data_IF_763411336845
#
_entry.id   IF_763411336845
#
_cell.length_a   1.000
_cell.length_b   1.000
_cell.length_c   1.000
_cell.angle_alpha   90.00
_cell.angle_beta   90.00
_cell.angle_gamma   90.00
#
_symmetry.space_group_name_H-M   'P 1'
#
loop_
_entity.id
_entity.type
_entity.pdbx_description
1 polymer ?
#
# COMPACT_ATOMS: atom_id res chain seq x y z
N UNK A 1 8.66 1.54 21.95
CA UNK A 1 8.45 1.74 19.94
C UNK A 1 7.89 3.27 20.41
N UNK A 2 9.09 4.07 19.44
CA UNK A 2 8.84 5.39 19.35
C UNK A 2 7.83 5.92 18.51
N UNK A 3 6.58 5.97 18.37
CA UNK A 3 6.04 6.73 16.94
C UNK A 3 6.43 8.01 16.64
N UNK A 4 7.03 9.15 17.80
CA UNK A 4 7.06 10.11 17.64
C UNK A 4 8.21 10.84 16.54
N UNK A 5 8.78 9.45 16.32
CA UNK A 5 9.45 9.63 14.36
C UNK A 5 8.61 10.15 13.43
N UNK A 6 7.15 9.62 13.69
CA UNK A 6 6.17 9.88 12.06
C UNK A 6 6.30 11.70 12.07
N UNK A 7 6.81 12.13 10.96
CA UNK A 7 6.61 13.38 10.34
C UNK A 7 4.58 13.51 9.90
N UNK A 8 3.95 13.67 10.47
CA UNK A 8 2.37 13.80 9.63
C UNK A 8 2.01 15.08 9.06
N UNK A 9 3.24 15.53 8.85
CA UNK A 9 3.06 16.96 7.76
C UNK A 9 2.96 16.48 6.52
N UNK A 10 4.16 15.45 5.67
CA UNK A 10 4.30 14.87 4.71
C UNK A 10 2.85 14.43 4.02
N UNK A 11 2.78 14.72 2.60
CA UNK A 11 1.59 14.90 1.98
C UNK A 11 1.21 13.44 1.93
N UNK A 12 2.05 12.26 1.96
CA UNK A 12 1.37 10.68 1.65
C UNK A 12 0.73 10.09 2.64
N UNK A 13 1.00 10.99 3.76
CA UNK A 13 0.14 10.73 5.35
C UNK A 13 -1.13 11.40 5.16
N UNK A 14 -1.37 12.45 4.44
CA UNK A 14 -2.71 13.27 4.82
C UNK A 14 -4.04 12.28 4.39
N UNK A 15 -4.24 11.25 4.19
CA UNK A 15 -5.16 10.56 4.22
C UNK A 15 -5.23 9.95 5.33
N UNK A 16 -3.95 9.59 6.18
CA UNK A 16 -3.77 8.55 7.33
C UNK A 16 -3.90 10.00 8.64
N UNK A 17 -3.71 10.81 8.53
CA UNK A 17 -3.18 11.69 9.64
C UNK A 17 -4.01 12.28 10.65
N UNK A 18 -5.31 11.82 10.69
CA UNK A 18 -6.05 12.50 11.79
C UNK A 18 -6.42 11.11 12.58
N UNK A 19 -6.60 9.98 12.15
CA UNK A 19 -6.49 8.80 13.04
C UNK A 19 -4.85 8.42 13.48
N UNK A 20 -4.21 8.62 12.61
CA UNK A 20 -2.47 8.38 13.16
C UNK A 20 -2.35 9.23 13.56
N UNK A 21 -2.49 10.23 14.01
CA UNK A 21 -2.10 11.65 15.46
C UNK A 21 -2.84 10.71 16.59
N UNK A 22 -3.90 10.75 16.63
CA UNK A 22 -4.60 10.08 17.61
C UNK A 22 -3.97 8.51 18.18
N UNK A 23 -4.03 7.81 17.47
CA UNK A 23 -3.52 6.64 17.80
C UNK A 23 -1.85 6.71 18.03
N UNK A 24 -1.11 7.33 17.09
CA UNK A 24 0.28 7.56 17.92
C UNK A 24 0.56 8.32 19.10
N UNK A 25 -0.65 8.91 19.56
CA UNK A 25 -0.85 9.72 20.97
C UNK A 25 -1.26 8.65 21.90
N UNK A 26 -2.01 7.86 21.81
CA UNK A 26 -2.66 6.92 22.75
C UNK A 26 -1.39 5.87 22.91
N UNK A 27 -0.44 5.43 21.50
CA UNK A 27 0.36 4.58 21.79
C UNK A 27 1.30 4.55 23.12
N UNK A 28 1.55 6.11 23.15
CA UNK A 28 2.53 6.67 24.20
C UNK A 28 2.67 5.75 25.65
N UNK A 29 1.13 5.36 26.03
CA UNK A 29 0.58 5.08 27.42
C UNK A 29 0.05 3.44 27.41
N UNK A 30 0.20 2.88 25.80
CA UNK A 30 -1.14 1.80 25.31
C UNK A 30 -0.25 0.64 24.48
N UNK A 31 -0.55 -0.34 24.37
CA UNK A 31 -0.18 -1.24 22.59
C UNK A 31 -0.77 -0.32 21.78
N UNK A 32 0.00 -0.57 20.31
CA UNK A 32 -0.60 -0.34 19.09
C UNK A 32 -1.84 -0.57 18.34
N UNK A 33 -2.13 -1.66 19.18
CA UNK A 33 -3.32 -2.87 18.88
C UNK A 33 -4.82 -2.02 20.21
N UNK A 34 -4.12 -1.80 21.06
CA UNK A 34 -5.07 -1.04 22.15
C UNK A 34 -5.94 0.58 21.83
N UNK A 35 -4.46 1.29 20.82
CA UNK A 35 -4.07 2.48 20.69
C UNK A 35 -5.63 2.45 19.15
N UNK A 36 -4.75 1.91 18.56
CA UNK A 36 -5.70 1.25 16.96
C UNK A 36 -7.41 1.15 17.27
N UNK A 37 -7.45 0.68 18.32
CA UNK A 37 -9.28 -0.11 18.74
C UNK A 37 -9.79 1.25 19.27
N UNK A 38 -8.59 1.88 20.14
CA UNK A 38 -9.90 3.27 20.57
C UNK A 38 -9.90 4.08 19.73
N UNK A 39 -9.75 4.24 18.40
CA UNK A 39 -9.99 5.07 17.05
C UNK A 39 -10.23 4.76 16.38
N UNK A 40 -10.75 3.35 16.18
CA UNK A 40 -11.38 2.59 15.46
C UNK A 40 -12.78 3.23 14.43
N UNK A 41 -13.29 2.69 13.42
CA UNK A 41 -14.90 3.24 13.14
C UNK A 41 -15.31 1.56 13.25
N UNK A 42 -16.77 2.08 13.39
CA UNK A 42 -17.63 0.86 13.19
C UNK A 42 -17.44 -0.14 12.24
N UNK A 43 -16.86 0.09 11.49
CA UNK A 43 -16.30 -0.51 10.15
C UNK A 43 -15.38 -1.14 9.84
N UNK A 44 -14.42 -0.87 10.45
CA UNK A 44 -13.48 -1.54 10.98
C UNK A 44 -13.16 -2.99 11.84
N UNK A 45 -12.28 -3.67 11.75
CA UNK A 45 -12.05 -5.11 12.17
C UNK A 45 -11.50 -4.48 13.68
N UNK A 46 -11.78 -5.50 15.01
CA UNK A 46 -10.79 -5.45 16.25
C UNK A 46 -9.82 -5.78 15.92
N UNK A 47 -8.40 -4.52 17.16
CA UNK A 47 -7.20 -4.86 16.87
C UNK A 47 -6.74 -5.81 18.40
N UNK A 48 -6.13 -6.47 17.95
CA UNK A 48 -5.75 -7.21 18.95
C UNK A 48 -4.31 -7.74 19.30
N UNK A 49 -3.66 -7.86 20.69
CA UNK A 49 -2.28 -8.15 20.38
C UNK A 49 -2.14 -9.31 19.65
N UNK A 50 -0.94 -9.23 19.40
CA UNK A 50 -0.35 -10.76 18.58
C UNK A 50 0.02 -11.82 19.41
N UNK A 51 0.33 -12.02 20.45
CA UNK A 51 0.12 -12.99 21.85
C UNK A 51 -1.17 -13.69 21.75
N UNK A 52 -2.60 -13.00 21.86
CA UNK A 52 -3.93 -13.44 21.29
C UNK A 52 -3.96 -14.52 20.54
N UNK A 53 -3.09 -14.53 19.19
CA UNK A 53 -2.73 -15.73 18.50
C UNK A 53 -2.14 -16.49 19.03
N UNK A 54 -2.84 -17.02 20.40
CA UNK A 54 -1.94 -18.15 21.46
C UNK A 54 -2.01 -19.64 21.20
N UNK A 55 -0.95 -20.29 21.62
CA UNK A 55 -0.77 -21.54 21.30
C UNK A 55 -1.24 -22.89 20.82
N UNK A 56 -2.81 -22.57 20.24
CA UNK A 56 -3.33 -23.88 19.44
C UNK A 56 -3.74 -23.29 18.26
N UNK A 57 -3.57 -22.62 17.02
CA UNK A 57 -3.64 -22.28 15.85
C UNK A 57 -2.57 -21.96 14.91
N UNK A 58 -1.23 -21.97 15.32
CA UNK A 58 0.28 -21.74 14.45
C UNK A 58 0.30 -23.56 14.76
N UNK A 59 -0.24 -24.23 13.60
CA UNK A 59 -0.37 -25.35 13.13
C UNK A 59 1.48 -25.17 12.50
N UNK A 60 2.11 -26.49 12.38
CA UNK A 60 2.91 -26.14 11.71
C UNK A 60 2.75 -26.63 10.35
N UNK A 61 1.71 -26.76 9.71
CA UNK A 61 1.34 -27.29 8.30
C UNK A 61 1.29 -25.79 7.47
N UNK A 62 0.92 -24.65 8.31
CA UNK A 62 0.38 -23.24 7.53
C UNK A 62 1.90 -21.72 8.30
N UNK A 63 2.58 -21.43 6.57
CA UNK A 63 3.01 -20.51 6.85
C UNK A 63 2.83 -18.96 8.38
N UNK A 64 3.53 -18.58 8.58
CA UNK A 64 3.30 -17.55 9.72
C UNK A 64 2.12 -16.87 9.37
N UNK A 65 2.20 -16.31 7.52
CA UNK A 65 1.52 -15.24 7.03
C UNK A 65 0.50 -15.87 6.91
N UNK A 66 0.37 -17.37 6.46
CA UNK A 66 -1.00 -18.09 5.82
C UNK A 66 -2.45 -17.83 6.91
N UNK A 67 -1.80 -18.36 8.47
CA UNK A 67 -2.06 -18.23 9.43
C UNK A 67 -3.06 -16.81 9.81
N UNK A 68 -1.89 -15.90 9.47
CA UNK A 68 -2.21 -14.54 9.70
C UNK A 68 -3.59 -14.16 8.82
N UNK A 69 -3.84 -14.50 7.65
CA UNK A 69 -4.82 -13.98 6.74
C UNK A 69 -6.12 -14.73 6.87
N UNK A 70 -5.99 -16.18 7.13
CA UNK A 70 -6.72 -16.96 7.45
C UNK A 70 -7.29 -16.37 9.07
N UNK A 71 -6.72 -16.28 9.72
CA UNK A 71 -7.07 -15.71 11.27
C UNK A 71 -8.17 -14.51 10.67
N UNK A 72 -7.35 -13.29 10.82
CA UNK A 72 -8.26 -12.11 10.35
C UNK A 72 -9.45 -12.73 9.29
N UNK A 73 -9.83 -13.19 7.89
CA UNK A 73 -10.75 -13.82 7.65
C UNK A 73 -11.83 -14.10 8.72
N UNK A 74 -11.38 -15.33 9.20
CA UNK A 74 -12.33 -16.32 10.09
C UNK A 74 -13.01 -15.37 11.17
N UNK A 75 -11.94 -14.39 11.77
CA UNK A 75 -12.52 -13.72 13.12
C UNK A 75 -12.68 -12.52 13.44
N UNK A 76 -12.05 -11.83 12.59
CA UNK A 76 -12.42 -10.57 12.23
C UNK A 76 -11.40 -9.26 12.96
N UNK A 77 -10.45 -9.96 13.68
CA UNK A 77 -9.60 -9.70 14.16
C UNK A 77 -8.12 -9.42 13.67
N UNK A 78 -7.65 -8.08 14.18
CA UNK A 78 -6.19 -7.86 12.96
C UNK A 78 -5.16 -8.47 14.36
N UNK A 79 -4.63 -9.23 14.68
CA UNK A 79 -3.31 -9.54 15.21
C UNK A 79 -2.10 -7.99 14.90
N UNK A 80 -1.99 -7.62 16.13
CA UNK A 80 -0.88 -6.25 16.04
C UNK A 80 -0.47 -6.45 17.35
N UNK A 81 1.22 -6.06 16.72
CA UNK A 81 2.38 -6.77 17.54
C UNK A 81 2.66 -4.35 17.08
N UNK A 82 3.77 -4.55 18.44
CA UNK A 82 3.87 -2.86 18.90
C UNK A 82 5.17 -2.47 18.09
N UNK A 83 4.93 -2.09 16.88
CA UNK A 83 5.89 -1.74 15.71
C UNK A 83 5.48 -1.16 14.81
N UNK A 84 6.16 -0.42 14.05
CA UNK A 84 5.98 0.64 13.09
C UNK A 84 4.77 -0.13 11.73
N UNK A 85 5.75 -1.08 11.43
CA UNK A 85 4.82 -2.53 10.22
C UNK A 85 3.13 -2.15 10.50
N UNK A 86 2.94 -2.54 11.74
CA UNK A 86 1.59 -3.04 12.38
C UNK A 86 0.71 -1.86 12.58
N UNK A 87 1.49 -0.91 12.97
CA UNK A 87 0.72 0.15 13.28
C UNK A 87 0.37 1.08 11.99
N UNK A 88 1.35 1.32 10.70
CA UNK A 88 0.71 1.15 9.41
C UNK A 88 -0.43 0.24 8.64
N UNK A 89 -0.24 -0.93 8.98
CA UNK A 89 -1.17 -1.89 8.70
C UNK A 89 -2.47 -1.69 9.33
N UNK A 90 -2.45 -1.27 10.38
CA UNK A 90 -3.78 -0.92 11.10
C UNK A 90 -4.42 0.57 10.77
N UNK A 91 -3.37 1.58 10.37
CA UNK A 91 -3.97 2.64 9.70
C UNK A 91 -4.43 2.37 8.45
N UNK A 92 -4.00 1.57 7.37
CA UNK A 92 -4.72 1.26 6.37
C UNK A 92 -5.86 0.52 6.41
N UNK A 93 -6.19 -0.48 7.72
CA UNK A 93 -7.48 -0.87 7.86
C UNK A 93 -8.51 0.13 8.20
N UNK A 94 -8.02 1.47 9.19
CA UNK A 94 -8.85 2.06 9.77
C UNK A 94 -9.15 3.07 8.31
N UNK A 95 -8.48 3.53 7.50
CA UNK A 95 -8.42 4.28 6.24
C UNK A 95 -9.86 3.75 5.04
N UNK A 96 -9.20 2.24 4.97
CA UNK A 96 -9.85 1.51 4.07
C UNK A 96 -10.40 0.00 4.08
N UNK A 97 -11.48 0.13 5.87
CA UNK A 97 -11.99 -1.57 6.43
C UNK A 97 -12.31 -2.56 4.80
N UNK A 98 -13.21 -1.89 3.83
CA UNK A 98 -13.62 -2.82 2.54
C UNK A 98 -12.78 -3.22 2.03
N UNK A 99 -11.75 -2.09 1.37
CA UNK A 99 -10.88 -2.34 0.25
C UNK A 99 -9.94 -3.56 1.23
N UNK A 100 -9.25 -3.78 2.27
CA UNK A 100 -8.29 -4.33 3.09
C UNK A 100 -9.04 -5.52 3.11
N UNK A 101 -10.43 -5.39 3.60
CA UNK A 101 -11.50 -6.96 3.69
C UNK A 101 -11.60 -7.57 2.27
N UNK A 102 -11.71 -6.81 1.43
CA UNK A 102 -11.59 -7.65 -0.20
C UNK A 102 -10.69 -8.83 -0.40
N UNK A 103 -9.46 -7.74 -0.12
CA UNK A 103 -8.03 -8.32 -0.50
C UNK A 103 -7.52 -9.33 0.42
N UNK A 104 -8.24 -9.53 2.18
CA UNK A 104 -7.85 -10.46 3.02
C UNK A 104 -9.14 -11.65 2.42
N UNK A 105 -10.48 -11.49 1.72
CA UNK A 105 -11.52 -12.56 1.39
C UNK A 105 -10.94 -13.04 0.03
N UNK A 106 -10.19 -12.54 -1.35
CA UNK A 106 -9.19 -13.01 -2.22
C UNK A 106 -8.05 -14.35 -1.77
N UNK A 107 -7.56 -13.42 -0.49
CA UNK A 107 -6.43 -13.96 0.09
C UNK A 107 -7.00 -15.58 0.39
N UNK A 108 -8.10 -15.43 1.20
CA UNK A 108 -8.61 -16.45 2.37
C UNK A 108 -9.13 -17.45 1.33
N UNK A 109 -9.66 -17.42 0.00
CA UNK A 109 -10.05 -18.18 -1.03
C UNK A 109 -9.41 -18.69 -1.79
N UNK A 110 -8.20 -17.97 -1.73
CA UNK A 110 -7.50 -18.82 -2.64
C UNK A 110 -6.48 -19.74 -2.20
N UNK A 111 -6.12 -19.35 -0.53
CA UNK A 111 -5.36 -19.89 0.24
C UNK A 111 -6.71 -21.67 0.55
N UNK A 112 -7.44 -21.60 0.64
CA UNK A 112 -8.87 -22.67 0.75
C UNK A 112 -8.58 -23.74 -0.93
N UNK A 113 -8.55 -22.70 -1.67
CA UNK A 113 -8.45 -23.63 -2.98
C UNK A 113 -7.94 -24.19 -3.33
N UNK A 114 -6.30 -23.91 -3.35
CA UNK A 114 -4.81 -24.06 -3.59
C UNK A 114 -4.21 -24.76 -2.17
N UNK A 115 -5.21 -24.97 -1.49
CA UNK A 115 -3.95 -25.08 0.28
C UNK A 115 -2.82 -24.29 0.15
N UNK A 116 -2.11 -24.95 1.06
CA UNK A 116 -0.50 -23.94 1.78
C UNK A 116 0.45 -24.45 0.84
N UNK A 117 1.08 -24.61 -0.33
CA UNK A 117 1.86 -24.47 -1.58
C UNK A 117 3.28 -23.81 -0.68
N UNK A 118 4.42 -24.36 -0.76
CA UNK A 118 5.89 -24.19 -0.43
C UNK A 118 5.67 -22.75 -1.58
N UNK A 119 4.87 -22.09 -2.91
CA UNK A 119 4.96 -21.30 -3.96
C UNK A 119 4.14 -20.94 -3.35
N UNK A 120 3.86 -19.36 -3.25
CA UNK A 120 2.67 -18.49 -3.24
C UNK A 120 2.30 -18.51 -5.19
N UNK A 121 1.22 -18.52 -5.53
CA UNK A 121 0.25 -18.76 -6.21
C UNK A 121 0.76 -16.75 -6.56
N UNK A 122 0.35 -16.50 -8.02
CA UNK A 122 0.15 -15.11 -8.79
C UNK A 122 -0.92 -14.56 -7.96
N UNK A 123 -1.73 -14.88 -7.58
CA UNK A 123 -3.09 -13.87 -7.11
C UNK A 123 -2.53 -13.22 -6.03
N UNK A 124 -1.55 -14.75 -4.99
CA UNK A 124 -1.48 -13.99 -3.84
C UNK A 124 -0.26 -12.97 -3.75
N UNK A 125 0.84 -13.02 -4.73
CA UNK A 125 1.73 -12.75 -4.51
C UNK A 125 1.60 -11.13 -5.24
N UNK A 126 0.27 -10.91 -5.76
CA UNK A 126 -0.20 -9.51 -6.44
C UNK A 126 -0.31 -8.98 -5.59
N UNK A 127 -1.78 -9.85 -4.41
CA UNK A 127 -1.97 -9.26 -3.58
C UNK A 127 -0.84 -8.78 -2.31
N UNK A 128 -0.21 -9.33 -2.31
CA UNK A 128 1.03 -8.91 -0.56
C UNK A 128 1.79 -7.79 -1.31
N UNK A 129 1.77 -7.64 -2.85
CA UNK A 129 2.77 -6.94 -3.02
C UNK A 129 1.71 -5.06 -3.22
N UNK A 130 0.69 -5.43 -3.24
CA UNK A 130 -0.36 -4.54 -3.34
C UNK A 130 -0.35 -4.01 -2.03
N UNK A 131 -0.82 -5.15 -1.03
CA UNK A 131 -1.03 -4.37 0.62
C UNK A 131 0.64 -3.98 1.29
N UNK A 132 1.38 -4.31 0.99
CA UNK A 132 2.81 -3.79 1.18
C UNK A 132 3.63 -2.60 0.26
N UNK A 133 3.39 -2.41 -1.06
CA UNK A 133 3.94 -1.51 -1.97
C UNK A 133 2.93 -0.30 -2.53
N UNK A 134 1.71 -0.88 -2.55
CA UNK A 134 0.60 -0.77 -3.69
C UNK A 134 0.50 0.95 -3.45
N UNK A 135 0.26 1.54 -4.68
CA UNK A 135 -0.67 2.86 -4.88
C UNK A 135 -2.28 2.77 -5.95
N UNK A 136 -2.84 3.99 -5.64
CA UNK A 136 -3.39 5.03 -6.90
C UNK A 136 -3.32 5.74 -6.87
N UNK A 137 -3.82 6.14 -8.20
CA UNK A 137 -3.27 7.03 -8.82
C UNK A 137 -4.39 7.52 -9.47
N UNK A 138 -4.88 8.71 -9.30
CA UNK A 138 -6.16 9.59 -10.57
C UNK A 138 -5.03 10.62 -11.03
N UNK A 139 -5.00 10.99 -12.08
CA UNK A 139 -4.29 11.13 -12.76
C UNK A 139 -4.90 11.73 -14.53
N UNK A 140 -4.59 12.84 -15.08
CA UNK A 140 -4.77 12.91 -16.35
C UNK A 140 -4.25 12.20 -17.76
N UNK A 141 -4.38 11.76 -18.47
CA UNK A 141 -4.16 10.30 -19.22
C UNK A 141 -3.00 10.77 -19.65
N UNK A 142 -2.16 11.70 -19.71
CA UNK A 142 -0.64 12.36 -20.35
C UNK A 142 -0.06 11.70 -19.11
N UNK A 143 -0.24 12.37 -17.83
CA UNK A 143 1.00 11.25 -17.01
C UNK A 143 0.73 9.99 -16.97
N UNK A 144 -0.30 9.27 -16.82
CA UNK A 144 -0.48 7.67 -17.35
C UNK A 144 0.21 7.16 -18.33
N UNK A 145 0.16 7.60 -19.59
CA UNK A 145 0.91 7.74 -20.60
C UNK A 145 2.55 7.16 -20.21
N UNK A 146 2.92 8.30 -19.81
CA UNK A 146 4.01 8.98 -19.52
C UNK A 146 5.17 7.89 -17.96
N UNK A 147 4.45 7.50 -17.01
CA UNK A 147 4.17 6.69 -16.41
C UNK A 147 4.29 5.16 -16.90
N UNK A 148 3.38 4.67 -17.97
CA UNK A 148 3.04 3.07 -18.55
C UNK A 148 4.67 3.03 -18.56
N UNK A 149 5.20 4.32 -20.21
CA UNK A 149 6.41 4.17 -20.61
C UNK A 149 7.70 4.41 -20.15
N UNK A 150 7.53 4.82 -18.73
CA UNK A 150 8.43 5.16 -17.88
C UNK A 150 9.54 6.15 -18.11
N UNK A 151 8.75 7.23 -19.26
CA UNK A 151 9.28 8.60 -19.61
C UNK A 151 9.48 9.41 -18.20
N UNK A 152 10.06 9.39 -17.85
CA UNK A 152 10.75 9.95 -16.08
C UNK A 152 10.66 11.30 -16.77
N UNK A 153 11.33 12.24 -17.61
CA UNK A 153 11.37 13.30 -18.16
C UNK A 153 10.22 14.07 -19.01
N UNK A 154 9.68 13.27 -19.26
CA UNK A 154 8.31 13.83 -19.28
C UNK A 154 6.84 13.67 -18.15
N UNK A 155 7.22 12.74 -17.67
CA UNK A 155 5.99 12.41 -16.10
C UNK A 155 6.48 13.94 -15.26
N UNK A 156 8.05 14.13 -15.12
CA UNK A 156 8.45 14.74 -13.46
C UNK A 156 8.45 16.34 -14.37
N UNK A 157 9.34 16.31 -15.64
CA UNK A 157 9.73 17.63 -15.89
C UNK A 157 8.84 18.15 -17.03
N UNK A 158 8.53 17.60 -18.19
CA UNK A 158 8.00 18.29 -19.36
C UNK A 158 6.60 18.51 -18.54
N UNK A 159 5.63 17.50 -18.03
CA UNK A 159 4.63 17.16 -17.67
C UNK A 159 4.11 17.85 -16.27
N UNK A 160 5.41 18.42 -15.76
CA UNK A 160 4.79 18.59 -14.16
C UNK A 160 3.86 19.14 -13.52
N UNK A 161 3.44 20.15 -15.05
CA UNK A 161 2.27 20.86 -14.44
C UNK A 161 1.26 20.28 -14.17
N UNK A 162 0.62 19.27 -14.48
CA UNK A 162 -0.12 18.29 -14.73
C UNK A 162 -0.44 17.54 -13.00
N UNK A 163 0.88 17.62 -12.51
CA UNK A 163 0.57 16.97 -11.75
C UNK A 163 -0.05 17.29 -9.95
N UNK A 164 -0.66 18.65 -10.47
CA UNK A 164 -1.77 19.61 -9.83
C UNK A 164 -3.22 19.06 -9.84
N UNK A 165 -3.79 18.28 -11.03
CA UNK A 165 -5.04 17.77 -11.33
C UNK A 165 -4.60 16.00 -10.76
N UNK A 166 -3.62 16.22 -10.21
CA UNK A 166 -2.74 14.56 -10.05
C UNK A 166 -3.19 14.21 -8.20
N UNK A 167 -3.69 12.63 -7.76
CA UNK A 167 -3.88 12.76 -6.84
C UNK A 167 -3.40 11.45 -6.67
N UNK A 168 -2.16 11.38 -5.78
CA UNK A 168 -1.48 9.87 -5.53
C UNK A 168 -1.94 9.25 -3.87
N UNK A 169 -2.47 7.93 -4.00
CA UNK A 169 -2.71 7.86 -2.30
C UNK A 169 -1.75 6.40 -2.92
N UNK A 170 -1.33 6.41 -1.08
CA UNK A 170 -0.52 5.58 -1.44
C UNK A 170 -0.87 4.42 -0.49
N UNK A 171 -1.06 3.22 -0.67
CA UNK A 171 -2.05 2.18 0.39
C UNK A 171 -0.90 1.37 0.90
N UNK A 172 0.10 0.87 0.22
CA UNK A 172 1.16 -0.47 0.83
C UNK A 172 1.57 -0.16 2.87
N UNK A 173 1.34 -0.60 3.30
CA UNK A 173 1.58 -0.15 4.87
C UNK A 173 2.54 0.20 5.07
N UNK A 174 3.84 -1.50 4.38
CA UNK A 174 5.49 -1.24 4.26
C UNK A 174 5.89 0.15 3.07
N UNK A 175 5.23 0.54 2.57
CA UNK A 175 5.65 1.76 1.97
C UNK A 175 5.95 2.84 2.36
N UNK A 176 4.63 3.07 3.70
CA UNK A 176 4.21 3.84 4.34
C UNK A 176 5.60 3.88 5.19
N UNK A 177 5.49 2.96 5.86
CA UNK A 177 6.78 2.60 6.69
C UNK A 177 8.10 3.16 6.53
N UNK A 178 8.58 2.44 5.05
CA UNK A 178 9.63 2.83 4.71
C UNK A 178 9.75 4.38 4.61
N UNK A 179 8.69 5.19 4.21
CA UNK A 179 8.48 6.66 4.33
C UNK A 179 8.71 7.45 5.67
N UNK A 180 8.72 6.79 6.30
CA UNK A 180 8.99 7.28 7.63
C UNK A 180 10.54 8.17 7.70
N UNK A 181 11.77 7.70 6.89
CA UNK A 181 12.91 7.69 6.77
C UNK A 181 12.83 7.78 5.24
N UNK A 182 12.16 8.60 4.23
CA UNK A 182 12.36 9.21 3.33
C UNK A 182 13.75 8.60 2.38
N UNK A 183 13.83 7.93 1.43
CA UNK A 183 15.00 7.75 0.18
C UNK A 183 14.70 8.00 -1.33
N UNK A 184 15.53 8.50 -1.81
CA UNK A 184 14.84 8.36 -3.35
C UNK A 184 14.77 7.16 -3.82
N UNK A 185 15.11 5.99 -3.88
CA UNK A 185 14.75 4.93 -4.76
C UNK A 185 13.62 4.17 -3.88
N UNK A 186 12.97 4.67 -2.91
CA UNK A 186 11.47 4.20 -2.33
C UNK A 186 10.51 4.29 -3.76
N UNK A 187 9.95 3.28 -4.20
CA UNK A 187 8.83 3.10 -5.32
C UNK A 187 8.01 2.13 -4.92
N UNK A 188 6.46 2.76 -5.23
CA UNK A 188 5.00 2.20 -4.87
C UNK A 188 4.97 1.53 -6.33
N UNK A 189 4.25 0.37 -6.12
CA UNK A 189 3.72 -0.67 -7.09
C UNK A 189 2.08 0.27 -7.19
N UNK A 190 2.15 0.97 -8.62
CA UNK A 190 1.06 1.95 -8.56
C UNK A 190 -0.18 0.98 -9.45
N UNK A 191 -1.35 0.36 -9.30
CA UNK A 191 -2.35 -0.21 -9.71
C UNK A 191 -2.85 0.56 -11.19
N UNK A 192 -3.09 -0.23 -11.90
CA UNK A 192 -3.46 0.27 -13.55
C UNK A 192 -4.91 0.63 -13.47
N UNK A 193 -5.47 1.54 -13.93
CA UNK A 193 -7.08 1.65 -13.75
C UNK A 193 -7.19 1.08 -15.54
N UNK A 194 -9.07 0.36 -14.89
CA UNK A 194 -9.37 -0.40 -15.66
C UNK A 194 -9.50 0.54 -17.09
N UNK A 195 -9.46 1.79 -17.07
CA UNK A 195 -9.35 3.12 -18.35
C UNK A 195 -8.81 4.20 -17.88
N UNK A 196 -7.75 4.46 -18.95
CA UNK A 196 -6.89 5.88 -18.37
C UNK A 196 -7.61 7.15 -18.35
N UNK A 197 -8.84 6.66 -18.80
CA UNK A 197 -9.46 8.52 -19.33
C UNK A 197 -10.69 7.70 -17.98
N UNK A 198 -10.49 7.45 -17.06
CA UNK A 198 -11.89 7.07 -16.23
C UNK A 198 -10.71 6.83 -14.35
N UNK A 199 -10.29 7.99 -13.93
CA UNK A 199 -9.29 7.34 -13.09
C UNK A 199 -10.31 6.85 -12.05
N UNK A 200 -9.50 6.15 -10.77
CA UNK A 200 -9.94 6.10 -9.64
C UNK A 200 -10.78 6.63 -8.88
N UNK A 201 -11.39 6.68 -8.01
CA UNK A 201 -11.89 7.37 -6.78
C UNK A 201 -11.40 6.72 -5.78
N UNK A 202 -10.96 7.42 -4.92
CA UNK A 202 -10.62 7.35 -2.92
C UNK A 202 -11.33 6.78 -2.08
N UNK A 203 -12.23 7.05 -2.21
CA UNK A 203 -13.61 6.06 -1.39
C UNK A 203 -13.01 4.76 -1.27
N UNK A 204 -13.16 4.01 -0.12
CA UNK A 204 -12.84 3.11 0.29
C UNK A 204 -13.53 1.58 -0.21
N UNK A 205 -14.31 2.04 -0.60
CA UNK A 205 -15.79 1.56 -1.41
C UNK A 205 -15.42 1.46 -3.04
N UNK A 206 -14.91 2.35 -3.75
CA UNK A 206 -14.49 2.84 -4.50
C UNK A 206 -12.87 2.37 -4.84
N UNK A 207 -12.19 2.16 -4.22
CA UNK A 207 -10.82 1.57 -3.90
C UNK A 207 -11.29 -0.07 -3.81
N UNK A 208 -11.88 -0.67 -3.44
CA UNK A 208 -12.03 -2.24 -3.12
C UNK A 208 -13.07 -3.04 -4.50
N UNK A 209 -13.41 -2.17 -5.30
CA UNK A 209 -14.00 -2.38 -6.48
C UNK A 209 -13.04 -2.40 -7.51
N UNK A 210 -11.61 -1.65 -7.33
CA UNK A 210 -10.57 -2.45 -8.10
C UNK A 210 -9.70 -3.26 -8.52
N UNK A 211 -10.48 -4.09 -7.20
CA UNK A 211 -9.36 -5.33 -6.66
C UNK A 211 -10.49 -7.20 -7.60
N UNK A 212 -10.14 -7.16 -9.01
CA UNK A 212 -10.80 -8.22 -9.73
C UNK A 212 -9.36 -9.28 -9.29
N UNK A 213 -9.46 -10.63 -9.03
CA UNK A 213 -9.01 -11.50 -8.43
C UNK A 213 -7.96 -11.72 -9.95
N UNK A 214 -8.57 -12.28 -11.67
CA UNK A 214 -8.47 -12.63 -12.38
C UNK A 214 -7.18 -11.40 -13.26
N UNK A 215 -7.62 -9.93 -12.60
CA UNK A 215 -6.25 -8.95 -13.29
C UNK A 215 -5.70 -9.06 -12.27
N UNK A 216 -5.58 -9.23 -10.66
CA UNK A 216 -4.30 -9.11 -9.88
C UNK A 216 -3.56 -10.20 -10.45
N UNK A 217 -3.75 -11.09 -10.98
CA UNK A 217 -2.91 -12.60 -11.39
C UNK A 217 -2.05 -11.94 -12.70
N UNK A 218 -2.24 -11.05 -13.32
CA UNK A 218 -1.68 -10.78 -14.22
C UNK A 218 -0.40 -9.42 -13.85
N UNK A 219 -0.89 -9.50 -12.21
CA UNK A 219 0.50 -8.14 -11.84
C UNK A 219 0.09 -6.74 -12.29
N UNK A 220 -1.03 -6.12 -12.38
CA UNK A 220 -1.32 -4.96 -13.51
C UNK A 220 -0.48 -3.79 -12.66
N UNK A 221 1.03 -3.62 -12.43
CA UNK A 221 1.49 -2.49 -11.57
C UNK A 221 2.43 -1.87 -12.28
N UNK A 222 2.76 -0.77 -12.15
CA UNK A 222 4.09 0.34 -13.08
C UNK A 222 4.86 0.58 -11.45
N UNK A 223 5.99 0.13 -11.47
CA UNK A 223 6.71 1.22 -10.65
C UNK A 223 6.96 2.92 -11.25
N UNK A 224 6.37 3.51 -9.72
CA UNK A 224 6.62 4.59 -9.60
C UNK A 224 7.68 5.39 -8.38
N UNK A 225 8.74 5.83 -9.15
CA UNK A 225 9.46 6.37 -7.30
C UNK A 225 8.86 7.60 -6.62
N UNK A 226 8.25 7.07 -5.76
CA UNK A 226 7.73 8.26 -4.83
C UNK A 226 8.25 9.50 -4.92
N UNK A 227 9.55 9.76 -4.28
CA UNK A 227 10.25 11.18 -4.06
C UNK A 227 10.14 11.83 -5.68
N UNK A 228 10.23 11.18 -6.75
CA UNK A 228 9.67 11.65 -8.18
C UNK A 228 8.39 13.13 -7.90
N UNK A 229 7.71 12.25 -6.99
CA UNK A 229 6.43 13.44 -7.24
C UNK A 229 6.42 14.44 -6.86
N UNK A 230 5.96 15.59 -7.65
CA UNK A 230 6.10 16.93 -7.50
C UNK A 230 5.81 17.47 -5.77
N UNK A 231 6.53 18.20 -5.40
CA UNK A 231 6.09 19.14 -3.96
C UNK A 231 6.34 17.64 -2.95
N UNK A 232 6.91 16.23 -2.96
CA UNK A 232 7.35 15.45 -2.09
C UNK A 232 8.37 15.08 -1.38
N UNK A 233 9.53 16.45 -2.40
CA UNK A 233 10.90 16.48 -1.79
C UNK A 233 11.18 17.40 -2.60
N UNK A 234 12.11 18.34 -1.34
CA UNK A 234 12.76 19.82 -1.79
C UNK A 234 13.61 19.45 -3.21
N UNK A 235 14.76 18.62 -3.63
CA UNK A 235 15.42 18.35 -4.30
C UNK A 235 14.62 17.89 -5.77
N UNK A 236 13.26 17.25 -5.70
CA UNK A 236 12.75 17.27 -6.89
C UNK A 236 12.63 18.30 -7.63
N UNK A 237 12.29 19.71 -7.20
CA UNK A 237 12.22 20.88 -8.53
C UNK A 237 13.39 21.15 -8.85
N UNK A 238 14.82 20.72 -9.27
CA UNK A 238 15.98 20.51 -10.00
C UNK A 238 16.08 19.28 -11.15
N UNK A 239 15.44 19.60 -12.76
CA UNK A 239 15.79 18.55 -13.51
C UNK A 239 16.39 17.02 -13.57
N UNK A 240 18.01 17.69 -12.87
CA UNK A 240 18.52 16.62 -12.38
C UNK A 240 18.83 15.77 -11.63
N UNK A 241 17.37 15.89 -10.47
CA UNK A 241 17.10 14.87 -10.17
C UNK A 241 16.59 13.86 -10.23
N UNK A 242 15.93 13.62 -11.55
CA UNK A 242 15.53 13.02 -12.44
C UNK A 242 16.39 12.18 -13.74
N UNK A 243 17.46 12.79 -13.42
CA UNK A 243 18.67 11.89 -13.98
C UNK A 243 19.33 10.71 -13.68
N UNK A 244 19.25 10.51 -12.42
CA UNK A 244 19.50 9.45 -11.44
C UNK A 244 19.11 7.76 -12.10
N UNK A 245 19.86 7.26 -12.92
CA UNK A 245 19.38 6.13 -13.82
C UNK A 245 19.50 5.00 -12.88
N UNK A 246 20.06 4.88 -11.37
CA UNK A 246 19.79 4.31 -10.48
C UNK A 246 18.41 3.70 -10.08
N UNK A 247 17.43 5.07 -10.45
CA UNK A 247 16.24 5.48 -9.73
C UNK A 247 15.10 5.29 -10.74
N UNK A 248 15.31 6.39 -11.37
CA UNK A 248 14.24 6.34 -12.70
C UNK A 248 14.95 5.53 -13.93
N UNK A 249 14.59 4.21 -13.72
CA UNK A 249 15.28 3.02 -15.06
C UNK A 249 14.36 3.73 -15.84
N UNK A 250 14.69 3.31 -17.26
CA UNK A 250 13.98 3.37 -18.54
C UNK A 250 12.93 1.94 -18.85
N UNK A 251 12.40 2.15 -19.52
CA UNK A 251 11.59 0.55 -19.99
C UNK A 251 12.72 0.03 -20.74
N UNK A 252 13.45 -0.90 -20.60
CA UNK A 252 14.02 -2.16 -21.70
C UNK A 252 13.46 -2.35 -22.73
N UNK A 253 14.29 -1.97 -24.17
CA UNK A 253 13.63 -2.06 -25.19
C UNK A 253 13.52 -3.49 -25.74
N UNK A 254 14.57 -4.25 -24.66
CA UNK A 254 13.68 -6.00 -25.29
C UNK A 254 13.17 -6.49 -24.35
N UNK A 255 12.13 -5.87 -23.89
CA UNK A 255 10.61 -6.89 -23.00
C UNK A 255 9.93 -6.62 -24.18
N UNK A 256 9.47 -6.32 -25.23
CA UNK A 256 8.49 -6.89 -25.88
C UNK A 256 8.74 -8.33 -26.30
N UNK A 257 7.70 -9.00 -25.95
CA UNK A 257 7.49 -10.55 -26.71
C UNK A 257 6.98 -10.27 -27.87
N UNK A 258 7.91 -11.33 -29.09
CA UNK A 258 7.82 -11.05 -30.55
C UNK A 258 6.41 -11.30 -30.96
#
# INVERSE_FOLDING_TARGET
MTLAVIDWAQPWLAPYRTPGEAAAQAARHASVAAALQGVKPAASPDFVRQGALAAGQASEAFGAFEAYESHIFHTRTVPTRDNLHDFFNGLVWLAFPQAKRHLNELQASEIARSGVGAVRGPLRDAITLFDENGALLNAPPALWRALVARDWHALFVTQRGLWREARLLLFGHALLEKLVTPRKPITAHVLLPYDLNAPPAFDDAAVAKNFDADRLRTKPFVPLPVLGVPGWCAENTAASFYADAGVFRPLQKNALPA
#
